data_IF_325660118697
#
_entry.id   IF_325660118697
#
_cell.length_a   1.000
_cell.length_b   1.000
_cell.length_c   1.000
_cell.angle_alpha   90.00
_cell.angle_beta   90.00
_cell.angle_gamma   90.00
#
_symmetry.space_group_name_H-M   'P 1'
#
loop_
_entity.id
_entity.type
_entity.pdbx_description
1 polymer ?
#
# COMPACT_ATOMS: atom_id res chain seq x y z
N UNK A 1 -13.45 -19.41 -9.71
CA UNK A 1 -12.49 -18.74 -10.76
C UNK A 1 -11.38 -19.47 -10.62
N UNK A 2 -10.85 -20.39 -11.14
CA UNK A 2 -9.56 -20.94 -11.81
C UNK A 2 -8.24 -20.09 -12.29
N UNK A 3 -8.45 -18.90 -12.93
CA UNK A 3 -7.90 -18.15 -13.53
C UNK A 3 -6.08 -17.83 -13.01
N UNK A 4 -5.34 -18.26 -14.22
CA UNK A 4 -3.67 -17.54 -13.51
C UNK A 4 -4.00 -16.32 -13.23
N UNK A 5 -2.78 -15.98 -12.59
CA UNK A 5 -2.56 -14.38 -12.07
C UNK A 5 -0.90 -13.92 -12.25
N UNK A 6 -1.00 -13.48 -13.29
CA UNK A 6 1.20 -13.09 -13.91
C UNK A 6 1.28 -11.50 -13.34
N UNK A 7 -0.05 -10.45 -13.09
CA UNK A 7 0.48 -9.57 -12.79
C UNK A 7 -0.25 -9.19 -11.53
N UNK A 8 -0.20 -8.39 -10.30
CA UNK A 8 -0.94 -8.09 -9.68
C UNK A 8 -0.31 -6.22 -10.20
N UNK A 9 -1.26 -5.25 -9.61
CA UNK A 9 -1.22 -3.89 -10.04
C UNK A 9 -1.51 -3.25 -8.82
N UNK A 10 -1.07 -2.98 -7.87
CA UNK A 10 -1.61 -1.95 -6.24
C UNK A 10 -1.12 -0.34 -6.72
N UNK A 11 -2.92 -0.25 -7.21
CA UNK A 11 -3.08 1.11 -8.30
C UNK A 11 -3.97 1.44 -6.86
N UNK A 12 -4.68 0.99 -6.64
CA UNK A 12 -5.71 1.92 -6.27
C UNK A 12 -5.14 3.03 -4.66
N UNK A 13 -6.15 3.92 -4.64
CA UNK A 13 -5.74 4.73 -3.33
C UNK A 13 -6.40 6.06 -3.15
N UNK A 14 -6.60 6.89 -2.13
CA UNK A 14 -6.98 8.13 -1.77
C UNK A 14 -6.14 8.93 -1.26
N UNK A 15 -6.41 10.18 -1.55
CA UNK A 15 -5.61 11.10 -1.97
C UNK A 15 -5.78 12.30 -0.77
N UNK A 16 -5.30 13.20 -0.16
CA UNK A 16 -5.50 14.58 0.86
C UNK A 16 -7.10 14.40 1.44
N UNK A 17 -7.41 12.92 1.86
CA UNK A 17 -8.87 13.22 2.71
C UNK A 17 -8.72 13.68 4.16
N UNK A 18 -9.91 14.38 4.47
CA UNK A 18 -10.41 14.55 6.02
C UNK A 18 -9.58 13.08 6.87
N UNK A 19 -9.07 13.37 7.86
CA UNK A 19 -9.16 12.68 9.09
C UNK A 19 -10.19 11.62 9.15
N UNK A 20 -9.77 10.33 8.36
CA UNK A 20 -10.82 9.25 9.16
C UNK A 20 -10.16 8.06 9.60
N UNK A 21 -10.72 7.07 10.28
CA UNK A 21 -10.21 5.73 10.62
C UNK A 21 -10.55 4.66 9.38
N UNK A 22 -10.22 3.68 9.32
CA UNK A 22 -10.92 2.47 8.35
C UNK A 22 -11.55 1.78 9.50
N UNK A 23 -12.48 0.78 9.17
CA UNK A 23 -12.98 -0.28 9.38
C UNK A 23 -12.07 -0.94 10.92
N UNK A 24 -11.36 -0.92 10.36
CA UNK A 24 -10.05 -1.48 11.20
C UNK A 24 -9.18 -0.90 12.19
N UNK A 25 -9.79 0.22 12.29
CA UNK A 25 -9.33 1.14 13.11
C UNK A 25 -8.10 2.24 12.55
N UNK A 26 -7.70 1.79 11.33
CA UNK A 26 -6.15 1.83 11.20
C UNK A 26 -6.49 4.12 9.99
N UNK A 27 -5.60 4.81 10.22
CA UNK A 27 -5.52 6.13 8.94
C UNK A 27 -5.92 5.82 7.76
N UNK A 28 -6.86 6.38 7.28
CA UNK A 28 -7.78 5.96 5.77
C UNK A 28 -6.71 5.81 4.92
N UNK A 29 -5.69 7.01 4.46
CA UNK A 29 -4.88 7.20 3.95
C UNK A 29 -3.45 5.91 3.46
N UNK A 30 -3.16 5.31 4.93
CA UNK A 30 -1.99 4.35 5.36
C UNK A 30 -3.02 2.96 5.10
N UNK A 31 -4.01 3.21 5.38
CA UNK A 31 -5.27 2.27 5.13
C UNK A 31 -5.49 1.47 3.97
N UNK A 32 -5.50 2.54 3.15
CA UNK A 32 -5.88 1.89 1.91
C UNK A 32 -4.96 2.14 0.78
N UNK A 33 -3.98 3.02 0.82
CA UNK A 33 -2.89 2.94 -0.26
C UNK A 33 -1.78 2.12 -0.21
N UNK A 34 -1.67 1.42 1.26
CA UNK A 34 -0.72 0.46 1.64
C UNK A 34 -1.05 -0.69 2.51
N UNK A 35 -1.92 -0.47 3.69
CA UNK A 35 -2.00 -1.94 4.35
C UNK A 35 -2.99 -3.14 3.14
N UNK A 36 -4.14 -2.46 2.92
CA UNK A 36 -4.73 -2.78 2.11
C UNK A 36 -4.15 -4.19 0.97
N UNK A 37 -3.40 -3.24 0.18
CA UNK A 37 -2.40 -3.95 -0.96
C UNK A 37 -0.92 -4.77 0.08
N UNK A 38 -0.39 -4.37 0.83
CA UNK A 38 0.68 -5.29 1.10
C UNK A 38 -0.45 -6.61 2.00
N UNK A 39 -2.20 -6.52 2.52
CA UNK A 39 -2.56 -7.76 2.94
C UNK A 39 -2.91 -8.45 1.45
N UNK A 40 -3.49 -7.88 0.32
CA UNK A 40 -3.79 -8.49 -0.55
C UNK A 40 -2.61 -8.80 -1.66
N UNK A 41 -1.61 -8.34 -1.48
CA UNK A 41 -0.26 -9.21 -1.74
C UNK A 41 0.49 -10.02 -0.97
N UNK A 42 0.36 -10.56 -0.21
CA UNK A 42 0.34 -11.65 0.40
C UNK A 42 -0.85 -12.96 0.49
N UNK A 43 -2.00 -12.31 0.41
CA UNK A 43 -2.79 -13.68 -0.02
C UNK A 43 -2.60 -13.90 -1.16
N UNK A 44 -2.59 -13.31 -2.24
CA UNK A 44 -2.23 -13.97 -3.70
C UNK A 44 -0.99 -14.25 -3.91
N UNK A 45 0.06 -13.82 -2.97
CA UNK A 45 1.59 -14.19 -3.34
C UNK A 45 1.57 -16.05 -3.99
N UNK A 46 1.09 -16.62 -2.99
CA UNK A 46 0.53 -18.48 -3.65
C UNK A 46 0.50 -18.70 -5.21
N UNK A 47 -0.75 -17.68 -5.24
CA UNK A 47 -1.05 -17.56 -6.63
C UNK A 47 -0.35 -17.53 -7.70
N UNK A 48 0.02 -16.38 -7.66
CA UNK A 48 1.40 -15.70 -8.48
C UNK A 48 2.29 -16.74 -8.88
N UNK A 49 2.97 -16.96 -7.32
CA UNK A 49 3.90 -18.27 -7.64
C UNK A 49 4.06 -19.56 -8.51
N UNK A 50 2.57 -20.09 -7.54
CA UNK A 50 1.81 -20.98 -8.87
C UNK A 50 1.34 -21.16 -10.20
N UNK A 51 1.55 -19.56 -10.60
CA UNK A 51 0.48 -19.32 -11.94
C UNK A 51 2.28 -19.13 -12.57
N UNK A 52 3.41 -18.82 -11.64
CA UNK A 52 4.84 -19.04 -12.17
C UNK A 52 5.30 -20.43 -13.20
N UNK A 53 5.15 -21.11 -11.93
CA UNK A 53 5.29 -22.77 -11.90
C UNK A 53 5.25 -23.32 -13.27
N UNK A 54 3.29 -22.99 -13.41
CA UNK A 54 2.67 -23.73 -14.29
C UNK A 54 2.46 -23.39 -15.78
N UNK A 55 3.04 -21.64 -15.65
CA UNK A 55 2.67 -21.37 -17.06
C UNK A 55 4.15 -20.94 -18.08
N UNK A 56 5.08 -20.97 -16.58
CA UNK A 56 6.76 -20.47 -16.82
C UNK A 56 6.42 -19.30 -17.94
N UNK A 57 5.68 -18.38 -16.87
CA UNK A 57 5.59 -16.90 -17.21
C UNK A 57 5.94 -16.35 -16.01
N UNK A 58 6.87 -15.38 -16.27
CA UNK A 58 7.35 -14.69 -14.57
C UNK A 58 5.95 -14.01 -14.29
N UNK A 59 5.74 -13.39 -13.17
CA UNK A 59 4.43 -12.67 -12.39
C UNK A 59 5.46 -11.65 -11.65
N UNK A 60 4.75 -10.75 -11.93
CA UNK A 60 4.95 -9.27 -11.55
C UNK A 60 4.11 -8.51 -10.61
N UNK A 61 4.51 -8.34 -9.33
CA UNK A 61 3.87 -7.49 -8.45
C UNK A 61 4.85 -5.70 -8.48
N UNK A 62 3.30 -4.96 -8.66
CA UNK A 62 3.75 -3.46 -9.56
C UNK A 62 3.13 -2.73 -7.96
N UNK A 63 3.49 -2.03 -6.72
CA UNK A 63 2.79 -0.78 -6.18
C UNK A 63 3.36 0.61 -6.71
N UNK A 64 1.90 1.03 -6.82
CA UNK A 64 2.54 2.43 -7.57
C UNK A 64 2.34 3.35 -6.36
N UNK A 65 3.64 4.14 -6.04
CA UNK A 65 3.78 5.23 -5.19
C UNK A 65 3.62 6.28 -6.05
N UNK A 66 3.70 7.87 -5.38
CA UNK A 66 4.09 8.93 -6.07
C UNK A 66 5.39 10.23 -5.44
N UNK A 67 5.81 11.05 -6.60
CA UNK A 67 6.73 11.95 -5.83
C UNK A 67 6.25 12.58 -4.61
N UNK A 68 5.25 12.32 -4.00
CA UNK A 68 4.83 12.74 -2.47
C UNK A 68 5.83 12.30 -1.22
N UNK A 69 6.24 10.88 -1.89
CA UNK A 69 6.70 10.14 -0.89
C UNK A 69 8.25 10.72 -0.23
N UNK A 70 8.47 12.09 -1.02
CA UNK A 70 9.90 12.31 -0.79
C UNK A 70 9.01 13.89 0.35
N UNK A 71 8.00 14.17 0.51
CA UNK A 71 7.39 14.84 2.10
C UNK A 71 6.60 13.71 3.15
N UNK A 72 6.96 12.80 3.44
CA UNK A 72 6.13 12.40 4.79
C UNK A 72 6.62 12.79 5.92
N UNK A 73 6.16 12.59 7.00
CA UNK A 73 6.06 13.39 8.06
C UNK A 73 7.95 13.23 8.51
N UNK A 74 8.51 14.04 9.53
CA UNK A 74 9.95 14.18 9.47
C UNK A 74 10.52 12.94 10.29
N UNK A 75 10.32 11.81 10.48
CA UNK A 75 10.70 10.74 10.50
C UNK A 75 9.91 9.63 9.37
N UNK A 76 9.37 9.71 8.50
CA UNK A 76 9.11 8.75 7.48
C UNK A 76 7.73 8.49 7.82
N UNK A 77 7.47 7.30 8.14
CA UNK A 77 6.63 6.79 9.06
C UNK A 77 6.44 6.69 10.05
N UNK A 78 5.12 6.80 10.82
CA UNK A 78 4.37 7.29 12.73
C UNK A 78 4.09 6.23 12.56
N UNK A 79 4.68 4.89 12.61
CA UNK A 79 3.73 3.47 13.16
C UNK A 79 3.34 3.67 14.73
N UNK A 80 3.99 4.68 15.77
CA UNK A 80 3.44 5.15 17.28
C UNK A 80 2.23 6.22 16.96
N UNK A 81 1.93 6.51 15.62
CA UNK A 81 1.06 7.75 16.09
C UNK A 81 0.40 7.66 14.47
N UNK A 82 0.39 6.84 13.86
CA UNK A 82 -0.40 6.73 12.66
C UNK A 82 -1.85 6.85 12.85
N UNK A 83 -2.75 6.98 13.86
CA UNK A 83 -4.25 7.52 13.87
C UNK A 83 -3.86 8.44 14.58
N UNK A 84 -3.45 8.95 15.11
CA UNK A 84 -3.44 10.29 15.84
C UNK A 84 -3.70 11.79 14.90
N UNK A 85 -5.06 12.23 14.90
CA UNK A 85 -5.82 13.01 14.29
C UNK A 85 -5.42 14.48 14.97
N UNK A 86 -4.82 14.37 15.95
CA UNK A 86 -4.14 15.72 16.30
C UNK A 86 -2.69 16.09 15.47
N UNK A 87 -2.17 15.18 15.22
CA UNK A 87 -0.91 15.06 14.13
C UNK A 87 -0.76 15.16 12.99
N UNK A 88 -2.35 15.00 12.55
CA UNK A 88 -2.84 14.34 11.24
C UNK A 88 -2.60 15.63 10.16
N UNK A 89 -1.67 15.72 9.51
CA UNK A 89 -1.29 16.20 7.80
C UNK A 89 -2.16 15.63 6.76
N UNK A 90 -2.99 15.87 5.88
CA UNK A 90 -3.46 15.25 5.20
C UNK A 90 -2.30 14.48 3.90
N UNK A 91 -1.64 15.92 3.96
CA UNK A 91 -0.31 16.05 2.56
C UNK A 91 0.87 14.62 3.02
N UNK A 92 1.23 14.91 4.48
CA UNK A 92 2.34 13.84 5.08
C UNK A 92 1.71 12.74 5.19
N UNK A 93 0.57 12.57 5.67
CA UNK A 93 -0.27 10.92 5.79
C UNK A 93 -0.34 10.47 4.35
N UNK A 94 -0.52 10.88 3.15
CA UNK A 94 -0.37 10.80 1.81
C UNK A 94 1.06 10.47 1.05
N UNK A 95 2.26 11.45 1.92
CA UNK A 95 3.61 11.19 1.52
C UNK A 95 3.95 9.99 2.18
N UNK A 96 3.44 9.61 3.67
CA UNK A 96 3.87 8.39 4.40
C UNK A 96 3.41 6.86 3.21
N UNK A 97 2.43 6.92 2.72
CA UNK A 97 1.68 5.81 2.63
C UNK A 97 2.16 5.46 0.80
N UNK A 98 2.89 6.64 0.27
CA UNK A 98 3.80 6.16 -0.59
C UNK A 98 5.04 6.08 -0.46
N UNK A 99 5.90 6.33 0.64
CA UNK A 99 6.58 5.90 0.93
C UNK A 99 6.49 4.56 1.32
N UNK A 100 5.69 4.13 1.78
CA UNK A 100 5.62 2.59 2.57
C UNK A 100 5.46 1.63 1.43
N UNK A 101 5.01 2.08 0.02
CA UNK A 101 5.05 1.55 -0.95
C UNK A 101 5.97 1.22 -1.85
N UNK A 102 7.01 2.16 -1.82
CA UNK A 102 8.18 2.15 -1.89
C UNK A 102 9.27 0.93 -1.35
N UNK A 103 9.14 0.87 0.22
CA UNK A 103 9.55 0.15 1.58
C UNK A 103 9.27 -0.94 1.25
N UNK A 104 7.81 -1.05 0.84
CA UNK A 104 7.80 -2.78 0.34
C UNK A 104 8.28 -3.24 -0.83
N UNK A 105 8.45 -2.88 -1.48
CA UNK A 105 9.14 -2.95 -3.77
C UNK A 105 10.06 -3.25 -3.25
N UNK A 106 11.06 -3.43 -2.51
CA UNK A 106 12.64 -3.55 -2.40
C UNK A 106 12.63 -4.25 -1.42
#
# INVERSE_FOLDING_TARGET
MNLPLNILINNAGVMYCPFKLSEDGVEMQFATNHLGHFLLTNLLLEKLKTTTEKTRIESHIVNLSAVAHVGPYSKGIKFDKLNDKKAYNDMMAYGQSKLANILHSN
#
